data_IF_640402715033
#
_entry.id   IF_640402715033
#
_cell.length_a   1.000
_cell.length_b   1.000
_cell.length_c   1.000
_cell.angle_alpha   90.00
_cell.angle_beta   90.00
_cell.angle_gamma   90.00
#
_symmetry.space_group_name_H-M   'P 1'
#
loop_
_entity.id
_entity.type
_entity.pdbx_description
1 polymer ?
#
# COMPACT_ATOMS: atom_id res chain seq x y z
N UNK A 1 -8.77 -5.73 -19.84
CA UNK A 1 -7.41 -6.41 -19.41
C UNK A 1 -6.32 -6.23 -18.62
N UNK A 2 -6.07 -5.03 -18.97
CA UNK A 2 -4.90 -3.97 -18.03
C UNK A 2 -5.26 -4.05 -16.75
N UNK A 3 -6.75 -3.38 -16.32
CA UNK A 3 -7.25 -2.83 -14.80
C UNK A 3 -7.12 -4.31 -14.31
N UNK A 4 -7.54 -5.59 -15.12
CA UNK A 4 -7.71 -6.32 -14.42
C UNK A 4 -6.35 -7.17 -13.93
N UNK A 5 -5.18 -6.96 -14.37
CA UNK A 5 -4.15 -7.69 -14.64
C UNK A 5 -3.37 -6.58 -13.16
N UNK A 6 -3.25 -5.69 -13.44
CA UNK A 6 -2.97 -4.38 -12.31
C UNK A 6 -3.48 -4.71 -11.10
N UNK A 7 -5.06 -5.31 -10.81
CA UNK A 7 -5.49 -5.43 -10.33
C UNK A 7 -4.73 -6.43 -8.79
N UNK A 8 -4.61 -7.48 -10.02
CA UNK A 8 -3.72 -8.79 -9.18
C UNK A 8 -2.34 -8.81 -8.56
N UNK A 9 -1.71 -7.66 -9.76
CA UNK A 9 -0.35 -7.68 -9.21
C UNK A 9 -0.38 -6.78 -7.58
N UNK A 10 -1.38 -6.18 -7.66
CA UNK A 10 -1.38 -4.97 -6.69
C UNK A 10 -2.09 -5.82 -5.37
N UNK A 11 -2.86 -6.85 -5.69
CA UNK A 11 -3.28 -7.44 -4.44
C UNK A 11 -2.19 -8.34 -4.04
N UNK A 12 -1.79 -9.19 -5.16
CA UNK A 12 -0.15 -9.75 -4.48
C UNK A 12 0.66 -9.35 -3.76
N UNK A 13 0.85 -8.17 -4.50
CA UNK A 13 1.99 -7.24 -3.56
C UNK A 13 1.60 -7.12 -1.72
N UNK A 14 0.28 -6.59 -1.76
CA UNK A 14 -0.19 -6.15 -0.50
C UNK A 14 -0.35 -7.14 0.59
N UNK A 15 -0.96 -8.47 -0.46
CA UNK A 15 -0.89 -10.18 0.42
C UNK A 15 0.77 -10.68 0.98
N UNK A 16 1.63 -10.16 0.17
CA UNK A 16 3.13 -10.45 0.52
C UNK A 16 3.79 -9.23 1.38
N UNK A 17 3.44 -8.18 1.32
CA UNK A 17 3.78 -7.24 2.24
C UNK A 17 2.89 -7.49 3.80
N UNK A 18 1.74 -7.60 3.63
CA UNK A 18 1.22 -8.10 4.78
C UNK A 18 1.36 -9.54 5.48
N UNK A 19 2.09 -10.26 4.56
CA UNK A 19 2.60 -11.53 5.41
C UNK A 19 3.96 -11.34 5.77
N UNK A 20 4.52 -10.46 4.99
CA UNK A 20 6.02 -9.90 5.39
C UNK A 20 5.84 -9.54 7.11
N UNK A 21 4.49 -7.98 7.18
CA UNK A 21 4.60 -7.39 8.37
C UNK A 21 4.56 -8.58 9.68
N UNK A 22 3.17 -9.80 8.99
CA UNK A 22 3.27 -10.88 10.55
C UNK A 22 4.56 -11.75 10.69
N UNK A 23 5.54 -11.52 9.35
CA UNK A 23 6.61 -12.77 9.62
C UNK A 23 7.50 -12.27 10.26
N UNK A 24 8.10 -11.37 10.00
CA UNK A 24 9.00 -10.48 10.72
C UNK A 24 8.72 -9.05 10.31
N UNK A 25 8.09 -8.80 11.41
CA UNK A 25 7.72 -7.41 12.22
C UNK A 25 9.27 -6.58 12.48
N UNK A 26 10.37 -6.68 12.78
CA UNK A 26 11.24 -6.23 12.88
C UNK A 26 11.93 -4.74 12.07
N UNK A 27 11.72 -4.95 11.04
CA UNK A 27 12.26 -3.55 9.55
C UNK A 27 10.73 -2.87 9.94
N UNK A 28 10.02 -3.21 10.26
CA UNK A 28 8.21 -2.05 9.96
C UNK A 28 8.85 -1.24 11.72
N UNK A 29 9.23 -2.00 12.55
CA UNK A 29 9.08 -1.79 13.54
C UNK A 29 10.50 -0.56 14.18
N UNK A 30 11.56 -0.74 13.48
CA UNK A 30 12.66 0.03 13.58
C UNK A 30 12.42 1.16 12.68
N UNK A 31 11.55 1.22 11.70
CA UNK A 31 11.13 2.75 11.09
C UNK A 31 9.85 3.11 11.16
N UNK A 32 9.13 2.74 12.41
CA UNK A 32 8.24 3.27 13.04
C UNK A 32 8.45 4.63 13.94
N UNK A 33 7.87 5.50 13.76
CA UNK A 33 8.14 7.00 13.96
C UNK A 33 7.54 6.79 15.53
N UNK A 34 8.62 7.00 16.75
CA UNK A 34 8.34 7.39 18.17
C UNK A 34 7.04 7.71 18.73
N UNK A 35 6.19 8.21 18.39
CA UNK A 35 5.51 8.91 18.37
C UNK A 35 3.95 7.98 18.36
N UNK A 36 3.92 7.25 17.32
CA UNK A 36 3.06 5.83 16.90
C UNK A 36 3.06 5.15 18.43
N UNK A 37 1.64 4.81 19.22
CA UNK A 37 2.02 4.01 20.23
C UNK A 37 1.67 2.71 19.72
N UNK A 38 1.88 2.16 21.06
CA UNK A 38 2.16 0.68 20.75
C UNK A 38 2.61 0.08 18.82
N UNK A 39 3.53 0.71 19.37
CA UNK A 39 4.25 -0.03 17.33
C UNK A 39 4.12 -1.40 17.28
N UNK A 40 4.14 -2.29 17.81
CA UNK A 40 4.49 -3.62 17.55
C UNK A 40 2.56 -4.08 17.21
N UNK A 41 1.74 -3.62 17.37
CA UNK A 41 -0.07 -3.57 17.75
C UNK A 41 -0.25 -2.87 16.52
N UNK A 42 0.41 -1.73 16.12
CA UNK A 42 0.06 -1.27 14.66
C UNK A 42 0.59 -1.68 13.70
N UNK A 43 2.36 -2.04 13.80
CA UNK A 43 2.35 -3.53 12.46
C UNK A 43 1.78 -4.55 12.43
N UNK A 44 1.36 -5.41 13.34
CA UNK A 44 0.46 -6.18 13.77
C UNK A 44 -0.48 -6.08 12.83
N UNK A 45 -1.61 -4.90 13.37
CA UNK A 45 -3.14 -4.53 12.39
C UNK A 45 -2.89 -3.42 11.07
N UNK A 46 -1.86 -3.17 10.52
CA UNK A 46 -1.48 -3.13 8.88
C UNK A 46 -1.23 -3.93 8.73
N UNK A 47 -0.41 -5.53 8.86
CA UNK A 47 -0.12 -6.84 8.30
C UNK A 47 -1.88 -7.46 8.19
N UNK A 48 -2.38 -7.27 9.01
CA UNK A 48 -3.97 -7.82 8.85
C UNK A 48 -4.71 -6.91 7.81
N UNK A 49 -4.74 -5.92 8.09
CA UNK A 49 -5.19 -4.92 7.41
C UNK A 49 -5.02 -5.14 5.06
N UNK A 50 -3.73 -4.98 5.48
CA UNK A 50 -2.99 -5.08 4.04
C UNK A 50 -3.79 -6.53 3.35
N UNK A 51 -3.35 -7.87 4.24
CA UNK A 51 -4.34 -9.15 4.09
C UNK A 51 -6.03 -9.15 3.23
N UNK A 52 -6.71 -8.35 4.27
CA UNK A 52 -7.49 -8.27 4.51
C UNK A 52 -8.11 -7.54 2.90
N UNK A 53 -7.07 -6.69 2.48
CA UNK A 53 -7.60 -5.36 1.40
C UNK A 53 -6.91 -6.13 0.47
N UNK A 54 -6.01 -7.14 -0.06
CA UNK A 54 -5.45 -7.48 -0.68
C UNK A 54 -6.48 -8.82 -1.58
N UNK A 55 -7.44 -9.35 -0.40
CA UNK A 55 -8.44 -10.26 -0.35
C UNK A 55 -9.46 -9.97 -1.34
N UNK A 56 -9.78 -8.50 -0.53
CA UNK A 56 -10.86 -7.45 -1.11
C UNK A 56 -11.15 -7.20 -2.58
N UNK A 57 -9.64 -6.98 -3.17
CA UNK A 57 -9.25 -6.28 -3.93
C UNK A 57 -9.42 -7.55 -4.90
N UNK A 58 -8.74 -8.73 -4.73
CA UNK A 58 -8.92 -10.13 -5.86
C UNK A 58 -9.92 -9.92 -5.76
N UNK A 59 -11.28 -10.42 -5.21
CA UNK A 59 -12.24 -11.45 -5.26
C UNK A 59 -12.97 -10.65 -6.21
N UNK A 60 -13.75 -11.70 -7.05
CA UNK A 60 -14.31 -11.41 -7.99
C UNK A 60 -16.30 -11.09 -8.38
N UNK A 61 -16.68 -11.38 -6.83
CA UNK A 61 -18.05 -11.53 -6.71
C UNK A 61 -19.08 -10.51 -5.92
N UNK A 62 -17.82 -9.44 -5.67
CA UNK A 62 -18.79 -8.37 -4.83
C UNK A 62 -18.06 -7.15 -5.38
N UNK A 63 -18.66 -5.77 -6.07
CA UNK A 63 -18.24 -4.64 -6.70
C UNK A 63 -17.90 -3.87 -5.42
N UNK A 64 -19.29 -3.90 -4.84
CA UNK A 64 -19.17 -2.62 -2.99
C UNK A 64 -17.88 -3.52 -2.57
N UNK A 65 -17.77 -4.53 -2.02
CA UNK A 65 -16.70 -4.94 -1.32
C UNK A 65 -15.05 -5.00 -1.83
N UNK A 66 -15.39 -4.84 -3.31
CA UNK A 66 -13.62 -4.67 -4.06
C UNK A 66 -13.77 -2.93 -3.77
N UNK A 67 -14.51 -2.01 -3.52
CA UNK A 67 -14.43 -0.67 -3.85
C UNK A 67 -14.03 -0.50 -2.37
N UNK A 68 -14.56 -0.97 -1.16
CA UNK A 68 -14.19 -0.78 0.05
C UNK A 68 -12.79 -1.35 0.45
N UNK A 69 -12.65 -2.51 -0.33
CA UNK A 69 -10.71 -2.64 0.05
C UNK A 69 -10.03 -1.69 -1.08
N UNK A 70 -10.14 -1.30 -1.90
CA UNK A 70 -9.30 -0.24 -2.59
C UNK A 70 -8.98 1.06 -1.51
N UNK A 71 -10.54 1.34 -1.35
CA UNK A 71 -10.26 2.75 -0.43
C UNK A 71 -9.52 2.49 0.79
N UNK A 72 -9.84 1.59 1.42
CA UNK A 72 -9.21 1.16 3.01
C UNK A 72 -7.68 0.77 2.28
N UNK A 73 -6.93 0.29 1.47
CA UNK A 73 -5.72 0.32 1.01
C UNK A 73 -5.29 1.93 0.54
N UNK A 74 -5.91 2.24 0.06
CA UNK A 74 -5.81 3.71 -0.79
C UNK A 74 -5.47 4.90 0.77
N UNK A 75 -6.37 4.54 1.71
CA UNK A 75 -5.89 5.06 2.96
C UNK A 75 -5.10 4.55 3.97
N UNK A 76 -4.98 3.77 3.74
CA UNK A 76 -4.06 2.75 4.54
C UNK A 76 -2.57 3.51 4.03
N UNK A 77 -2.07 3.28 2.59
CA UNK A 77 -1.01 3.94 1.44
C UNK A 77 -0.80 5.18 2.16
N UNK A 78 -1.56 6.10 2.43
CA UNK A 78 -1.45 7.74 3.08
C UNK A 78 -0.77 7.28 4.39
N UNK A 79 -1.71 6.48 5.01
CA UNK A 79 -0.97 6.40 6.99
C UNK A 79 0.41 6.07 7.10
N UNK A 80 0.54 5.16 6.24
CA UNK A 80 2.10 4.82 6.12
C UNK A 80 2.82 5.69 5.55
N UNK A 81 2.74 6.78 4.87
CA UNK A 81 3.46 7.75 4.04
C UNK A 81 4.45 8.30 5.70
N UNK A 82 4.38 8.77 6.38
CA UNK A 82 5.06 8.93 7.88
C UNK A 82 6.18 8.11 8.24
N UNK A 83 5.88 7.33 8.21
CA UNK A 83 6.87 5.77 8.24
C UNK A 83 7.80 5.71 7.31
N UNK A 84 7.33 6.22 5.89
CA UNK A 84 8.83 6.08 4.66
C UNK A 84 9.13 7.29 4.70
N UNK A 85 8.81 8.27 5.35
CA UNK A 85 9.92 9.62 5.49
C UNK A 85 10.95 9.24 6.86
N UNK A 86 9.91 9.13 7.33
CA UNK A 86 10.87 8.42 8.58
C UNK A 86 12.29 7.44 8.58
N UNK A 87 11.99 6.62 7.52
CA UNK A 87 13.22 5.70 6.77
C UNK A 87 14.04 6.37 6.56
N UNK A 88 13.42 7.96 5.51
CA UNK A 88 14.48 8.51 4.61
C UNK A 88 15.22 9.14 6.06
N UNK A 89 14.67 9.57 6.69
CA UNK A 89 15.34 10.32 7.96
C UNK A 89 16.03 9.43 8.41
N UNK A 90 16.17 8.47 9.12
CA UNK A 90 16.67 7.43 9.49
C UNK A 90 18.34 7.13 8.67
N UNK A 91 18.17 6.67 7.26
CA UNK A 91 19.24 6.57 6.60
C UNK A 91 20.06 7.63 6.54
N UNK A 92 19.78 8.87 6.42
CA UNK A 92 19.77 10.00 5.83
C UNK A 92 21.31 10.35 7.15
N UNK A 93 20.92 10.09 8.15
CA UNK A 93 21.18 10.61 9.52
C UNK A 93 22.48 9.52 9.73
N UNK A 94 22.62 8.38 9.11
CA UNK A 94 23.87 7.29 9.24
C UNK A 94 24.96 8.40 8.27
N UNK A 95 26.38 7.75 9.05
CA UNK A 95 27.23 8.22 8.55
C UNK A 95 27.79 7.34 7.03
N UNK A 96 27.07 6.35 6.81
CA UNK A 96 27.03 5.95 5.25
C UNK A 96 26.17 5.93 4.36
N UNK A 97 25.35 6.96 4.88
CA UNK A 97 24.07 7.29 4.12
C UNK A 97 22.62 6.35 3.72
N UNK A 98 23.26 4.97 4.43
CA UNK A 98 22.19 3.78 4.41
C UNK A 98 21.76 3.52 2.84
N UNK A 99 20.16 3.59 2.50
CA UNK A 99 20.17 3.06 1.17
C UNK A 99 20.03 4.20 0.79
N UNK A 100 20.21 5.17 0.70
CA UNK A 100 20.70 6.71 -0.33
C UNK A 100 19.50 7.24 -0.97
N UNK A 101 19.50 8.16 -1.14
CA UNK A 101 18.43 8.89 -2.14
C UNK A 101 17.64 8.21 -3.12
N UNK A 102 18.85 6.98 -4.02
CA UNK A 102 18.25 6.42 -4.95
C UNK A 102 17.00 5.41 -4.56
N UNK A 103 16.68 5.36 -3.71
CA UNK A 103 16.28 4.34 -2.85
C UNK A 103 14.93 4.57 -2.35
N UNK A 104 15.20 5.87 -1.50
CA UNK A 104 14.20 6.54 -0.66
C UNK A 104 13.14 7.46 -1.79
N UNK A 105 13.61 8.23 -2.53
CA UNK A 105 12.97 8.76 -3.66
C UNK A 105 12.11 8.33 -4.54
N UNK A 106 12.38 7.74 -5.38
CA UNK A 106 11.75 6.29 -5.63
C UNK A 106 10.38 5.53 -4.85
N UNK A 107 10.71 4.88 -3.72
CA UNK A 107 9.78 4.85 -3.14
C UNK A 107 8.79 5.89 -2.35
N UNK A 108 9.12 6.92 -2.28
CA UNK A 108 8.18 8.13 -2.02
C UNK A 108 7.56 8.65 -2.92
N UNK A 109 7.94 8.37 -4.28
CA UNK A 109 6.97 8.93 -5.22
C UNK A 109 6.08 7.56 -5.62
N UNK A 110 6.49 6.53 -5.34
CA UNK A 110 5.67 5.45 -6.01
C UNK A 110 4.40 5.32 -5.02
N UNK A 111 4.94 6.17 -3.71
CA UNK A 111 3.15 6.43 -3.16
C UNK A 111 2.17 7.08 -2.75
N UNK A 112 2.51 8.31 -4.12
CA UNK A 112 0.71 8.73 -4.56
C UNK A 112 0.27 7.71 -5.83
N UNK A 113 1.33 7.25 -6.54
CA UNK A 113 1.18 5.99 -7.61
C UNK A 113 -0.39 4.79 -7.11
N UNK A 114 0.38 3.92 -5.70
CA UNK A 114 0.20 3.55 -5.68
C UNK A 114 -1.02 3.86 -5.00
N UNK A 115 -1.76 4.72 -3.73
CA UNK A 115 -2.79 5.25 -4.01
C UNK A 115 -3.87 5.62 -4.83
N UNK A 116 -3.55 6.07 -5.95
CA UNK A 116 -4.30 6.15 -7.51
C UNK A 116 -4.58 4.91 -8.19
N UNK A 117 -3.38 4.01 -8.37
CA UNK A 117 -3.71 2.51 -8.54
C UNK A 117 -4.79 1.92 -8.07
N UNK A 118 -4.80 2.05 -6.49
CA UNK A 118 -5.34 0.98 -5.68
C UNK A 118 -7.08 1.80 -6.03
N UNK A 119 -7.58 2.61 -5.91
CA UNK A 119 -8.48 3.49 -6.34
C UNK A 119 -8.86 3.21 -7.54
N UNK A 120 -8.27 3.20 -8.26
CA UNK A 120 -8.48 2.74 -10.32
C UNK A 120 -9.00 1.34 -10.35
N UNK A 121 -8.03 0.69 -9.85
CA UNK A 121 -8.19 -1.04 -10.42
C UNK A 121 -9.13 -1.32 -9.22
N UNK A 122 -9.51 -0.83 -8.06
CA UNK A 122 -11.22 -1.03 -7.48
C UNK A 122 -12.09 -0.55 -7.87
N UNK A 123 -11.99 0.54 -9.31
CA UNK A 123 -13.18 0.92 -9.95
C UNK A 123 -14.18 1.68 -8.77
N UNK A 124 -13.07 2.58 -8.01
CA UNK A 124 -13.47 3.61 -7.32
C UNK A 124 -13.44 5.10 -8.42
N UNK A 125 -12.10 5.49 -8.80
CA UNK A 125 -12.00 6.32 -9.77
C UNK A 125 -11.91 5.80 -11.71
N UNK A 126 -12.51 6.01 -12.27
CA UNK A 126 -12.61 5.84 -13.71
C UNK A 126 -11.17 6.57 -14.65
N UNK A 127 -10.92 7.89 -14.27
CA UNK A 127 -9.77 8.40 -14.66
C UNK A 127 -8.37 7.91 -14.28
N UNK A 128 -7.43 7.40 -15.86
CA UNK A 128 -7.59 8.41 -17.05
C UNK A 128 -8.74 7.61 -17.87
N UNK A 129 -8.61 6.31 -18.06
CA UNK A 129 -9.15 5.29 -18.91
C UNK A 129 -10.81 5.47 -18.12
N UNK A 130 -12.08 5.77 -18.79
CA UNK A 130 -13.26 6.33 -18.69
C UNK A 130 -13.79 4.36 -18.91
N UNK A 131 -14.60 3.50 -18.14
CA UNK A 131 -15.25 2.56 -18.90
C UNK A 131 -16.32 2.56 -20.28
N UNK A 132 -15.81 1.56 -21.30
CA UNK A 132 -15.82 1.58 -22.15
C UNK A 132 -17.55 0.96 -21.70
N UNK A 133 -18.76 2.06 -21.95
CA UNK A 133 -20.15 1.86 -21.88
C UNK A 133 -20.21 0.38 -23.51
N UNK A 134 -20.47 -0.76 -23.46
CA UNK A 134 -21.28 -1.12 -24.23
C UNK A 134 -22.19 -0.83 -25.02
N UNK A 135 -22.37 -0.05 -26.62
CA UNK A 135 -23.47 0.41 -27.21
C UNK A 135 -24.74 -0.84 -26.75
N UNK A 136 -25.43 -0.21 -26.04
CA UNK A 136 -27.07 -1.01 -25.70
C UNK A 136 -27.69 -1.34 -27.19
#
# INVERSE_FOLDING_TARGET
MIRTALRWLLALFYLLAGIAHLRTPEPFLSITPAWVPEPALVVLLTGVAEIAGAIGLAQGWSQPLRRAAAIGLAAYAVCVFPANIHHCALNMARPDGGLGLGYHVPRMLAQPVIVWLALWVGEVTEWPLPRRTKPT
#
